data_IF_581017427477
#
_entry.id   IF_581017427477
#
_cell.length_a   1.000
_cell.length_b   1.000
_cell.length_c   1.000
_cell.angle_alpha   90.00
_cell.angle_beta   90.00
_cell.angle_gamma   90.00
#
_symmetry.space_group_name_H-M   'P 1'
#
loop_
_entity.id
_entity.type
_entity.pdbx_description
1 polymer ?
#
# COMPACT_ATOMS: atom_id res chain seq x y z
N UNK A 1 60.91 -76.72 2.87
CA UNK A 1 59.37 -76.82 2.73
C UNK A 1 58.65 -75.09 2.58
N UNK A 2 58.91 -74.41 1.54
CA UNK A 2 57.82 -73.58 1.23
C UNK A 2 57.13 -73.88 -0.30
N UNK A 3 55.72 -74.06 -0.22
CA UNK A 3 55.35 -74.40 -1.52
C UNK A 3 55.10 -73.08 -2.53
N UNK A 4 55.86 -73.77 -3.97
CA UNK A 4 55.49 -72.33 -5.10
C UNK A 4 54.16 -72.23 -5.24
N UNK A 5 54.09 -71.15 -5.42
CA UNK A 5 52.72 -70.52 -5.79
C UNK A 5 52.61 -70.59 -7.36
N UNK A 6 52.24 -71.97 -7.79
CA UNK A 6 51.58 -71.74 -9.44
C UNK A 6 50.70 -70.81 -9.88
N UNK A 7 51.94 -69.67 -10.30
CA UNK A 7 50.56 -68.79 -10.94
C UNK A 7 49.37 -69.33 -11.68
N UNK A 8 48.35 -69.01 -11.67
CA UNK A 8 46.92 -69.42 -12.35
C UNK A 8 47.58 -69.33 -13.87
N UNK A 9 47.77 -69.47 -14.67
CA UNK A 9 47.84 -69.22 -15.97
C UNK A 9 46.81 -68.47 -16.39
N UNK A 10 46.28 -66.85 -16.72
CA UNK A 10 44.90 -66.44 -17.09
C UNK A 10 44.43 -67.13 -18.36
N UNK A 11 43.11 -67.92 -18.03
CA UNK A 11 42.57 -68.11 -18.65
C UNK A 11 42.44 -67.55 -20.17
N UNK A 12 43.19 -67.39 -21.35
CA UNK A 12 43.51 -66.86 -22.29
C UNK A 12 42.25 -67.23 -23.03
N UNK A 13 41.61 -66.29 -23.30
CA UNK A 13 39.98 -66.16 -23.87
C UNK A 13 40.02 -67.17 -24.90
N UNK A 14 39.94 -68.07 -25.25
CA UNK A 14 39.59 -68.32 -27.12
C UNK A 14 38.80 -67.71 -27.33
N UNK A 15 39.19 -67.55 -29.11
CA UNK A 15 38.55 -66.20 -29.67
C UNK A 15 37.59 -66.40 -30.06
N UNK A 16 35.97 -66.09 -29.78
CA UNK A 16 35.19 -66.06 -29.97
C UNK A 16 34.98 -65.66 -31.40
N UNK A 17 35.88 -66.43 -32.14
CA UNK A 17 35.66 -65.93 -33.57
C UNK A 17 34.34 -65.39 -34.34
N UNK A 18 32.86 -65.61 -33.15
CA UNK A 18 31.46 -65.28 -33.75
C UNK A 18 31.57 -63.74 -33.24
N UNK A 19 31.82 -63.47 -32.24
CA UNK A 19 31.79 -62.31 -31.52
C UNK A 19 32.40 -61.16 -32.26
N UNK A 20 33.58 -61.89 -32.54
CA UNK A 20 34.84 -60.92 -33.03
C UNK A 20 34.19 -60.20 -34.66
N UNK A 21 33.35 -61.05 -35.44
CA UNK A 21 33.08 -61.12 -36.53
C UNK A 21 31.64 -60.25 -36.33
N UNK A 22 30.83 -60.20 -35.17
CA UNK A 22 29.69 -59.23 -35.37
C UNK A 22 30.29 -57.96 -34.64
N UNK A 23 31.31 -57.85 -33.84
CA UNK A 23 31.88 -56.72 -33.46
C UNK A 23 31.62 -55.71 -34.94
N UNK A 24 32.56 -56.55 -35.61
CA UNK A 24 33.26 -56.18 -37.04
C UNK A 24 32.46 -55.53 -37.91
N UNK A 25 31.62 -56.13 -38.19
CA UNK A 25 30.16 -56.02 -39.16
C UNK A 25 29.33 -54.27 -38.14
N UNK A 26 29.21 -54.91 -36.77
CA UNK A 26 28.73 -53.50 -36.19
C UNK A 26 29.41 -52.38 -36.25
N UNK A 27 30.62 -52.07 -35.94
CA UNK A 27 32.03 -50.99 -36.10
C UNK A 27 32.05 -50.47 -37.67
N UNK A 28 31.95 -51.65 -38.69
CA UNK A 28 31.72 -51.57 -39.96
C UNK A 28 30.58 -50.44 -40.32
N UNK A 29 29.32 -50.85 -40.22
CA UNK A 29 27.99 -50.29 -40.09
C UNK A 29 27.64 -49.07 -39.25
N UNK A 30 28.45 -49.03 -38.12
CA UNK A 30 28.35 -47.81 -37.27
C UNK A 30 29.41 -46.70 -38.02
N UNK A 31 30.44 -46.49 -38.97
CA UNK A 31 31.52 -46.16 -39.81
C UNK A 31 31.05 -45.62 -41.00
N UNK A 32 30.12 -46.72 -41.68
CA UNK A 32 29.49 -46.52 -42.56
C UNK A 32 28.51 -44.80 -42.30
N UNK A 33 27.88 -45.10 -41.15
CA UNK A 33 26.84 -44.44 -40.67
C UNK A 33 27.45 -42.90 -40.76
N UNK A 34 28.28 -43.29 -39.53
CA UNK A 34 29.27 -42.06 -39.72
C UNK A 34 30.10 -41.15 -40.16
N UNK A 35 29.94 -41.92 -41.48
CA UNK A 35 30.66 -41.30 -42.75
C UNK A 35 29.60 -40.27 -42.93
N UNK A 36 27.86 -39.97 -42.82
CA UNK A 36 27.36 -38.73 -43.20
C UNK A 36 27.96 -37.36 -42.11
N UNK A 37 28.87 -37.40 -40.74
CA UNK A 37 29.24 -36.66 -40.38
C UNK A 37 30.19 -35.84 -40.79
N UNK A 38 31.10 -36.46 -41.41
CA UNK A 38 32.56 -36.28 -42.37
C UNK A 38 32.30 -35.03 -43.63
N UNK A 39 33.05 -34.34 -44.04
CA UNK A 39 32.93 -33.08 -45.04
C UNK A 39 33.64 -34.21 -46.14
N UNK A 40 33.10 -33.93 -47.18
CA UNK A 40 33.97 -34.67 -48.53
C UNK A 40 33.85 -36.26 -48.87
N UNK A 41 32.09 -36.82 -48.00
CA UNK A 41 32.52 -38.48 -48.41
C UNK A 41 31.37 -38.34 -49.53
N UNK A 42 31.43 -37.45 -50.20
CA UNK A 42 30.55 -37.54 -51.63
C UNK A 42 28.93 -37.85 -51.55
N UNK A 43 28.48 -38.29 -52.80
CA UNK A 43 26.80 -39.08 -52.97
C UNK A 43 26.45 -39.54 -51.83
N UNK A 44 26.95 -40.67 -51.50
CA UNK A 44 27.62 -41.70 -50.06
C UNK A 44 26.16 -40.32 -48.90
N UNK A 45 27.35 -39.50 -48.46
CA UNK A 45 27.32 -38.74 -47.46
C UNK A 45 26.42 -37.49 -47.67
N UNK A 46 25.92 -37.05 -48.93
CA UNK A 46 25.09 -36.62 -48.85
C UNK A 46 23.94 -37.23 -48.86
N UNK A 47 23.47 -38.42 -49.45
CA UNK A 47 22.08 -39.12 -48.89
C UNK A 47 22.19 -39.65 -47.77
N UNK A 48 22.93 -39.74 -47.00
CA UNK A 48 23.21 -40.33 -45.65
C UNK A 48 22.66 -38.55 -44.77
N UNK A 49 22.82 -37.74 -44.59
CA UNK A 49 22.85 -36.61 -44.68
C UNK A 49 21.18 -36.36 -44.94
N UNK A 50 20.81 -36.28 -46.18
CA UNK A 50 19.39 -36.02 -46.39
C UNK A 50 18.27 -36.90 -45.83
N UNK A 51 19.00 -38.25 -46.05
CA UNK A 51 17.39 -39.45 -45.88
C UNK A 51 17.42 -39.97 -44.32
N UNK A 52 18.84 -39.94 -43.72
CA UNK A 52 18.94 -40.41 -42.25
C UNK A 52 18.92 -39.85 -41.50
N UNK A 53 19.77 -38.23 -41.60
CA UNK A 53 20.31 -37.40 -40.38
C UNK A 53 18.64 -36.49 -40.67
N UNK A 54 18.51 -35.75 -41.33
CA UNK A 54 17.74 -35.25 -41.78
C UNK A 54 16.26 -35.69 -41.61
N UNK A 55 16.19 -36.67 -41.96
CA UNK A 55 14.82 -37.46 -41.54
C UNK A 55 14.14 -38.01 -39.72
N UNK A 56 15.32 -38.36 -39.29
CA UNK A 56 15.21 -38.84 -38.45
C UNK A 56 15.72 -37.59 -36.91
N UNK A 57 16.81 -36.88 -37.34
CA UNK A 57 17.35 -35.94 -36.52
C UNK A 57 18.13 -36.32 -35.35
N UNK A 58 17.84 -35.81 -33.79
CA UNK A 58 19.04 -36.61 -33.12
C UNK A 58 19.03 -37.71 -33.01
N UNK A 59 18.10 -38.37 -32.89
CA UNK A 59 18.06 -40.48 -32.96
C UNK A 59 19.03 -40.95 -34.00
N UNK A 60 19.02 -40.46 -35.05
CA UNK A 60 20.31 -40.40 -36.46
C UNK A 60 21.53 -40.74 -35.88
N UNK A 61 21.93 -39.26 -35.06
CA UNK A 61 22.85 -39.17 -34.60
C UNK A 61 23.48 -39.93 -33.20
N UNK A 62 22.66 -39.88 -32.58
CA UNK A 62 22.64 -41.28 -31.76
C UNK A 62 23.68 -42.73 -31.78
N UNK A 63 22.87 -43.02 -33.23
CA UNK A 63 23.10 -44.55 -34.18
C UNK A 63 24.62 -45.12 -34.19
N UNK A 64 25.38 -43.90 -34.84
CA UNK A 64 26.93 -44.34 -35.37
C UNK A 64 27.23 -44.19 -33.47
N UNK A 65 27.08 -43.59 -32.65
CA UNK A 65 28.12 -43.73 -31.56
C UNK A 65 27.20 -44.87 -30.88
N UNK A 66 26.16 -44.98 -30.58
CA UNK A 66 25.19 -46.74 -29.80
C UNK A 66 26.01 -47.54 -30.95
N UNK A 67 26.19 -47.81 -32.24
CA UNK A 67 26.55 -48.77 -32.39
C UNK A 67 27.98 -49.16 -32.22
N UNK A 68 29.33 -47.85 -32.54
CA UNK A 68 30.31 -48.22 -31.77
C UNK A 68 30.25 -48.74 -30.29
N UNK A 69 30.10 -48.25 -29.33
CA UNK A 69 29.85 -48.80 -28.17
C UNK A 69 29.87 -50.01 -28.24
N UNK A 70 28.60 -50.27 -28.70
CA UNK A 70 27.99 -52.01 -28.70
C UNK A 70 29.03 -52.92 -29.41
N UNK A 71 29.92 -52.47 -30.40
CA UNK A 71 30.63 -52.94 -31.21
C UNK A 71 31.80 -53.55 -30.18
N UNK A 72 32.16 -52.42 -29.48
CA UNK A 72 33.07 -52.52 -28.65
C UNK A 72 32.76 -53.56 -27.22
N UNK A 73 31.46 -53.22 -26.94
CA UNK A 73 31.50 -54.26 -25.61
C UNK A 73 31.23 -55.80 -25.81
N UNK A 74 31.04 -55.89 -27.42
CA UNK A 74 31.21 -57.11 -27.56
C UNK A 74 32.24 -57.44 -28.31
N UNK A 75 33.10 -56.97 -28.62
CA UNK A 75 34.37 -57.11 -28.94
C UNK A 75 35.33 -57.98 -27.91
N UNK A 76 34.92 -56.77 -26.59
CA UNK A 76 35.34 -57.14 -25.31
C UNK A 76 34.26 -58.18 -24.29
N UNK A 77 33.76 -58.92 -24.48
CA UNK A 77 32.75 -59.59 -24.23
C UNK A 77 31.59 -59.60 -22.99
N UNK A 78 31.62 -58.05 -22.91
CA UNK A 78 31.30 -57.76 -21.64
C UNK A 78 29.19 -57.64 -21.83
N UNK A 79 28.91 -57.71 -20.46
CA UNK A 79 27.43 -57.74 -20.32
C UNK A 79 26.51 -56.56 -21.20
N UNK A 80 25.62 -56.69 -22.08
CA UNK A 80 25.54 -55.79 -23.33
C UNK A 80 23.65 -55.51 -22.02
N UNK A 81 23.52 -56.00 -21.25
CA UNK A 81 21.74 -55.57 -20.67
C UNK A 81 21.96 -54.24 -20.36
N UNK A 82 22.80 -53.68 -19.59
CA UNK A 82 23.10 -52.60 -18.71
C UNK A 82 22.75 -51.23 -19.95
N UNK A 83 24.14 -51.51 -20.96
CA UNK A 83 23.95 -50.54 -21.72
C UNK A 83 23.05 -50.63 -23.16
N UNK A 84 22.43 -51.45 -22.80
CA UNK A 84 21.20 -51.88 -24.11
C UNK A 84 19.99 -50.89 -23.49
N UNK A 85 19.90 -51.27 -22.23
CA UNK A 85 18.82 -50.22 -21.37
C UNK A 85 18.97 -48.70 -21.37
N UNK A 86 20.22 -48.43 -21.58
CA UNK A 86 20.79 -47.22 -20.85
C UNK A 86 20.56 -46.40 -22.33
N UNK A 87 20.77 -47.02 -23.38
CA UNK A 87 20.80 -46.90 -24.74
C UNK A 87 19.29 -46.63 -25.25
N UNK A 88 18.24 -47.45 -25.04
CA UNK A 88 17.03 -47.60 -25.30
C UNK A 88 16.53 -46.56 -24.30
N UNK A 89 16.89 -45.93 -23.44
CA UNK A 89 16.28 -44.84 -22.59
C UNK A 89 16.40 -43.55 -23.19
N UNK A 90 18.17 -43.60 -23.65
CA UNK A 90 18.60 -42.60 -24.41
C UNK A 90 17.76 -42.40 -25.93
N UNK A 91 17.93 -42.96 -26.32
CA UNK A 91 16.58 -42.99 -27.97
C UNK A 91 15.26 -42.55 -27.27
N UNK A 92 14.72 -43.21 -26.72
CA UNK A 92 13.09 -42.80 -25.56
C UNK A 92 13.44 -41.22 -25.49
N UNK A 93 14.22 -40.48 -25.03
CA UNK A 93 14.61 -39.15 -24.18
C UNK A 93 14.56 -38.67 -25.96
N UNK A 94 15.46 -38.72 -26.62
CA UNK A 94 15.53 -38.03 -27.49
C UNK A 94 14.65 -38.18 -28.83
N UNK A 95 13.73 -39.06 -29.21
CA UNK A 95 12.86 -39.56 -29.01
C UNK A 95 11.23 -38.30 -29.09
N UNK A 96 11.42 -38.30 -27.19
CA UNK A 96 10.20 -37.30 -26.78
C UNK A 96 11.01 -35.53 -26.82
N UNK A 97 11.86 -35.33 -27.10
CA UNK A 97 12.53 -34.22 -27.17
C UNK A 97 12.37 -33.73 -28.82
N UNK A 98 12.40 -34.68 -30.30
CA UNK A 98 12.36 -34.24 -30.98
C UNK A 98 11.35 -32.94 -31.61
N UNK A 99 10.31 -32.69 -31.29
CA UNK A 99 9.35 -31.78 -31.25
C UNK A 99 9.48 -30.07 -30.77
N UNK A 100 10.69 -30.32 -29.96
CA UNK A 100 11.39 -29.14 -29.29
C UNK A 100 12.49 -28.72 -30.41
N UNK A 101 13.36 -29.99 -30.81
CA UNK A 101 14.98 -29.24 -31.34
C UNK A 101 14.26 -28.87 -32.38
N UNK A 102 13.41 -28.37 -33.49
CA UNK A 102 13.27 -27.56 -34.97
C UNK A 102 14.39 -28.47 -35.84
N UNK A 103 14.24 -27.92 -36.98
CA UNK A 103 14.23 -28.61 -37.78
C UNK A 103 16.13 -29.46 -37.89
N UNK A 104 17.01 -28.26 -37.71
CA UNK A 104 18.35 -29.02 -37.45
C UNK A 104 18.75 -30.28 -36.66
N UNK A 105 18.01 -30.26 -35.63
CA UNK A 105 18.21 -31.43 -34.48
C UNK A 105 16.90 -32.44 -34.33
N UNK A 106 15.66 -31.74 -34.90
CA UNK A 106 14.38 -32.91 -34.82
C UNK A 106 14.22 -33.40 -36.10
N UNK A 107 15.37 -32.87 -37.10
CA UNK A 107 14.67 -33.47 -38.59
C UNK A 107 13.27 -32.79 -38.82
N UNK A 108 13.09 -33.84 -40.25
CA UNK A 108 11.76 -33.70 -40.87
C UNK A 108 10.39 -34.43 -39.83
N UNK A 109 11.07 -35.46 -39.23
CA UNK A 109 10.45 -36.06 -38.29
C UNK A 109 9.70 -35.35 -37.09
N UNK A 110 10.75 -34.81 -36.18
CA UNK A 110 10.45 -33.79 -35.20
C UNK A 110 9.75 -32.37 -35.40
N UNK A 111 10.26 -31.98 -36.96
CA UNK A 111 9.13 -30.73 -37.43
C UNK A 111 7.74 -30.94 -37.73
N UNK A 112 7.34 -32.19 -38.22
CA UNK A 112 6.09 -32.88 -38.37
C UNK A 112 5.43 -33.52 -37.14
N UNK A 113 6.02 -33.74 -36.15
CA UNK A 113 5.88 -34.24 -34.71
C UNK A 113 4.88 -32.83 -34.09
N UNK A 114 6.00 -31.56 -34.07
CA UNK A 114 5.66 -30.65 -33.67
C UNK A 114 4.60 -29.69 -34.25
N UNK A 115 4.74 -29.76 -35.53
CA UNK A 115 3.36 -29.46 -36.18
C UNK A 115 1.92 -29.82 -36.03
N UNK A 116 2.15 -31.18 -35.82
CA UNK A 116 0.92 -32.09 -35.17
C UNK A 116 0.35 -31.66 -34.11
N UNK A 117 1.29 -31.44 -32.78
CA UNK A 117 1.39 -31.27 -31.57
C UNK A 117 0.46 -29.72 -31.52
N UNK A 118 1.37 -28.87 -32.35
CA UNK A 118 0.80 -27.64 -32.28
C UNK A 118 -0.94 -27.51 -33.18
N UNK A 119 -1.13 -28.04 -33.91
CA UNK A 119 -2.47 -28.21 -34.70
C UNK A 119 -3.45 -28.38 -33.77
N UNK A 120 -3.17 -29.82 -32.82
CA UNK A 120 -4.12 -30.40 -32.33
C UNK A 120 -4.35 -29.78 -30.65
N UNK A 121 -3.33 -29.10 -30.16
CA UNK A 121 -2.81 -28.86 -29.01
C UNK A 121 -2.74 -27.38 -28.37
N UNK A 122 -2.37 -26.46 -29.92
CA UNK A 122 -1.37 -25.22 -29.97
C UNK A 122 -0.33 -25.45 -29.10
N UNK A 123 0.37 -24.21 -28.76
CA UNK A 123 1.45 -24.00 -27.90
C UNK A 123 1.64 -24.85 -26.66
N UNK A 124 0.63 -24.96 -26.04
CA UNK A 124 0.75 -25.55 -24.44
C UNK A 124 0.72 -27.38 -25.11
N UNK A 125 0.61 -27.57 -26.16
CA UNK A 125 1.02 -29.33 -26.84
C UNK A 125 2.22 -29.08 -26.73
N UNK A 126 3.42 -28.39 -26.53
CA UNK A 126 4.53 -28.27 -26.66
C UNK A 126 5.25 -28.66 -25.02
N UNK A 127 4.60 -28.69 -24.33
CA UNK A 127 4.76 -29.36 -22.56
C UNK A 127 4.99 -30.38 -22.56
N UNK A 128 4.03 -31.39 -23.32
CA UNK A 128 3.66 -32.71 -23.31
C UNK A 128 5.08 -33.73 -23.79
N UNK A 129 5.87 -33.47 -24.66
CA UNK A 129 6.99 -33.93 -25.05
C UNK A 129 8.19 -33.37 -23.82
N UNK A 130 8.10 -32.29 -23.17
CA UNK A 130 9.23 -32.44 -22.47
C UNK A 130 8.67 -32.77 -20.95
N UNK A 131 7.24 -32.88 -20.78
CA UNK A 131 6.68 -33.94 -19.47
C UNK A 131 7.23 -35.87 -20.01
N UNK A 132 6.99 -36.14 -21.23
CA UNK A 132 7.38 -37.25 -21.55
C UNK A 132 9.04 -37.52 -21.41
N UNK A 133 9.92 -36.29 -21.72
CA UNK A 133 11.28 -36.65 -21.25
C UNK A 133 11.46 -36.37 -19.96
N UNK A 134 10.59 -36.09 -19.09
CA UNK A 134 10.77 -36.30 -17.49
C UNK A 134 10.61 -37.38 -17.11
N UNK A 135 10.00 -37.44 -17.06
CA UNK A 135 9.04 -39.38 -16.95
C UNK A 135 9.95 -40.40 -17.37
N UNK A 136 10.51 -40.20 -18.62
CA UNK A 136 11.86 -40.93 -18.95
C UNK A 136 12.84 -41.25 -18.16
N UNK A 137 13.52 -39.70 -17.91
CA UNK A 137 14.16 -40.11 -17.31
C UNK A 137 13.99 -40.17 -15.30
N UNK A 138 12.92 -40.26 -15.28
CA UNK A 138 12.78 -40.63 -13.59
C UNK A 138 12.46 -41.89 -14.22
N UNK A 139 12.02 -42.91 -15.18
CA UNK A 139 12.20 -44.83 -15.08
C UNK A 139 13.23 -44.89 -14.97
N UNK A 140 14.29 -44.23 -16.34
CA UNK A 140 15.98 -44.58 -15.80
C UNK A 140 16.19 -44.44 -15.31
N UNK A 141 16.42 -43.83 -14.08
CA UNK A 141 16.70 -43.76 -12.29
C UNK A 141 16.12 -44.83 -10.86
N UNK A 142 14.91 -45.64 -12.19
CA UNK A 142 14.22 -46.49 -11.57
C UNK A 142 13.43 -45.95 -10.65
N UNK A 143 12.85 -44.29 -10.48
CA UNK A 143 12.23 -43.54 -10.06
C UNK A 143 10.31 -43.61 -10.63
N UNK A 144 9.40 -43.63 -10.19
CA UNK A 144 8.04 -43.18 -10.33
C UNK A 144 8.12 -41.90 -11.37
N UNK A 145 7.10 -42.64 -12.45
CA UNK A 145 6.99 -40.88 -13.23
C UNK A 145 7.00 -39.94 -12.12
N UNK A 146 7.06 -38.93 -12.53
CA UNK A 146 7.25 -37.25 -12.17
C UNK A 146 7.68 -37.18 -10.93
N UNK A 147 8.39 -37.92 -10.27
CA UNK A 147 9.15 -37.30 -8.88
C UNK A 147 10.03 -36.03 -9.10
N UNK A 148 10.85 -36.41 -10.35
CA UNK A 148 11.85 -34.93 -10.29
C UNK A 148 10.82 -34.00 -10.39
N UNK A 149 9.64 -33.87 -11.03
CA UNK A 149 8.41 -32.40 -10.78
C UNK A 149 7.93 -32.38 -9.59
N UNK A 150 7.72 -33.57 -8.74
CA UNK A 150 7.26 -33.48 -7.42
C UNK A 150 7.98 -32.50 -6.37
N UNK A 151 9.32 -32.78 -6.94
CA UNK A 151 10.73 -32.53 -6.02
C UNK A 151 10.75 -31.37 -6.42
N UNK A 152 10.73 -31.02 -7.18
CA UNK A 152 10.76 -29.32 -8.09
C UNK A 152 9.65 -28.39 -7.14
N UNK A 153 8.64 -28.87 -7.41
CA UNK A 153 6.97 -28.09 -6.87
C UNK A 153 7.24 -28.49 -5.34
N UNK A 154 7.68 -29.19 -4.59
CA UNK A 154 7.68 -29.23 -3.08
C UNK A 154 8.83 -28.41 -2.69
N UNK A 155 10.11 -28.22 -3.86
CA UNK A 155 11.31 -27.45 -2.88
C UNK A 155 10.67 -26.00 -3.63
N UNK A 156 9.70 -25.67 -4.62
CA UNK A 156 9.57 -24.51 -5.05
C UNK A 156 8.62 -23.92 -4.02
N UNK A 157 7.23 -24.32 -3.76
CA UNK A 157 6.66 -24.05 -2.44
C UNK A 157 6.82 -23.38 -1.20
N UNK A 158 8.43 -24.15 -0.68
CA UNK A 158 9.07 -24.54 0.65
C UNK A 158 9.96 -23.06 0.69
N UNK A 159 10.43 -22.78 -0.33
CA UNK A 159 11.10 -21.48 -1.24
C UNK A 159 10.21 -20.45 -1.23
N UNK A 160 9.26 -20.53 -1.75
CA UNK A 160 7.61 -19.14 -1.42
C UNK A 160 7.28 -19.29 0.00
N UNK A 161 7.27 -20.15 0.35
CA UNK A 161 6.84 -19.92 1.66
C UNK A 161 7.56 -19.64 2.89
N UNK A 162 9.16 -19.61 2.88
CA UNK A 162 10.00 -19.14 3.53
C UNK A 162 10.13 -17.41 2.94
N UNK A 163 10.22 -17.28 2.09
CA UNK A 163 10.37 -16.11 1.15
C UNK A 163 9.25 -14.92 1.51
N UNK A 164 7.89 -15.54 1.55
CA UNK A 164 6.34 -15.09 1.89
C UNK A 164 6.81 -14.82 3.57
N UNK A 165 6.87 -15.77 4.18
CA UNK A 165 7.41 -15.34 5.71
C UNK A 165 8.46 -14.55 6.42
N UNK A 166 9.38 -14.61 5.56
CA UNK A 166 10.46 -13.41 5.15
C UNK A 166 10.50 -11.81 5.20
N UNK A 167 9.84 -11.64 4.16
CA UNK A 167 9.16 -10.50 3.87
C UNK A 167 8.00 -9.97 4.43
N UNK A 168 6.84 -10.69 4.88
CA UNK A 168 6.25 -10.78 6.61
C UNK A 168 7.35 -10.24 7.81
N UNK A 169 8.15 -10.50 7.89
CA UNK A 169 8.71 -10.49 8.89
C UNK A 169 9.54 -8.83 8.50
N UNK A 170 10.44 -8.79 7.44
CA UNK A 170 10.71 -7.42 7.38
C UNK A 170 9.68 -5.84 7.29
N UNK A 171 8.70 -6.61 6.83
CA UNK A 171 7.37 -5.83 6.71
C UNK A 171 6.92 -5.14 7.97
N UNK A 172 6.89 -6.31 8.91
CA UNK A 172 6.38 -5.65 10.34
C UNK A 172 7.69 -4.92 11.28
N UNK A 173 9.14 -5.29 10.74
CA UNK A 173 10.06 -4.81 11.51
C UNK A 173 10.23 -3.21 10.81
N UNK A 174 10.10 -2.88 9.98
CA UNK A 174 9.46 -1.93 9.24
C UNK A 174 9.19 -0.64 9.98
N UNK A 175 7.65 -1.18 10.06
CA UNK A 175 6.31 -0.84 10.73
C UNK A 175 6.82 -0.54 12.31
N UNK A 176 7.22 -1.05 13.04
CA UNK A 176 8.01 -1.71 14.15
C UNK A 176 8.60 -0.07 14.62
N UNK A 177 9.57 -0.50 13.60
CA UNK A 177 10.84 0.43 13.20
C UNK A 177 10.02 1.88 13.63
N UNK A 178 9.55 2.58 12.83
CA UNK A 178 8.84 3.40 12.40
C UNK A 178 7.90 3.73 13.34
N UNK A 179 7.29 2.95 14.38
CA UNK A 179 6.63 3.15 15.60
C UNK A 179 7.45 3.61 16.68
N UNK A 180 8.95 3.15 16.60
CA UNK A 180 9.73 3.35 18.13
C UNK A 180 10.39 4.20 17.58
N UNK A 181 10.37 5.75 16.65
CA UNK A 181 10.81 6.57 15.99
C UNK A 181 9.31 7.58 16.54
N UNK A 182 8.65 7.17 16.20
CA UNK A 182 7.21 8.08 16.35
C UNK A 182 6.79 8.57 18.50
N UNK A 183 7.15 6.93 19.31
CA UNK A 183 6.88 6.90 20.30
C UNK A 183 8.55 6.10 20.98
N UNK A 184 9.43 7.03 21.17
CA UNK A 184 10.59 6.64 21.45
C UNK A 184 10.93 6.43 22.90
N UNK A 185 9.84 6.61 23.90
CA UNK A 185 9.86 6.08 24.90
C UNK A 185 9.61 4.97 25.84
N UNK A 186 9.46 4.30 24.16
CA UNK A 186 8.82 2.11 23.80
C UNK A 186 10.17 1.68 23.88
N UNK A 187 10.86 1.40 24.55
CA UNK A 187 11.68 0.40 23.98
C UNK A 187 11.93 -0.69 23.75
N UNK A 188 10.75 -1.61 24.09
CA UNK A 188 10.39 -2.65 23.36
C UNK A 188 9.98 -2.66 22.22
N UNK A 189 9.39 -1.48 21.51
CA UNK A 189 9.34 -1.86 19.98
C UNK A 189 10.57 -1.87 19.01
N UNK A 190 11.64 -0.68 20.19
CA UNK A 190 12.61 -1.05 19.26
C UNK A 190 13.53 -1.92 19.64
N UNK A 191 13.24 -3.15 20.65
CA UNK A 191 13.88 -4.70 20.44
C UNK A 191 13.18 -5.66 19.52
N UNK A 192 11.71 -4.83 19.55
CA UNK A 192 11.22 -6.12 18.34
C UNK A 192 11.42 -5.55 16.67
N UNK A 193 11.67 -4.65 16.52
CA UNK A 193 12.26 -4.31 15.46
C UNK A 193 13.67 -4.40 14.97
N UNK A 194 14.66 -4.79 16.04
CA UNK A 194 15.68 -5.85 15.82
C UNK A 194 15.40 -6.93 15.80
N UNK A 195 15.37 -7.74 16.61
CA UNK A 195 15.07 -8.99 16.95
C UNK A 195 13.44 -9.27 16.72
N UNK A 196 12.75 -9.81 16.00
CA UNK A 196 11.51 -10.16 15.91
C UNK A 196 11.52 -11.77 15.88
N UNK A 197 11.08 -12.54 16.40
CA UNK A 197 11.24 -14.14 16.24
C UNK A 197 10.09 -14.38 15.05
N UNK A 198 9.99 -15.61 14.33
CA UNK A 198 9.17 -16.03 13.02
C UNK A 198 8.13 -16.49 14.02
N UNK A 199 8.30 -16.90 15.35
CA UNK A 199 7.07 -17.75 16.09
C UNK A 199 6.04 -16.61 16.82
N UNK A 200 6.87 -15.41 16.96
CA UNK A 200 5.68 -14.09 17.62
C UNK A 200 5.28 -13.48 16.66
N UNK A 201 5.76 -13.79 15.38
CA UNK A 201 4.77 -13.09 14.22
C UNK A 201 3.58 -13.06 14.00
N UNK A 202 2.47 -13.95 14.79
CA UNK A 202 1.13 -13.62 14.21
C UNK A 202 0.65 -13.34 15.93
N UNK A 203 1.23 -12.96 17.20
CA UNK A 203 0.74 -12.15 17.92
C UNK A 203 0.73 -10.76 17.29
N UNK A 204 2.31 -10.59 17.93
CA UNK A 204 3.13 -9.21 17.33
C UNK A 204 1.92 -8.49 16.26
N UNK A 205 1.65 -9.21 15.57
CA UNK A 205 0.69 -8.56 13.95
C UNK A 205 -0.76 -8.20 14.58
N UNK A 206 -1.23 -8.94 15.68
CA UNK A 206 -2.38 -8.73 16.05
C UNK A 206 -2.46 -7.61 16.88
N UNK A 207 -1.58 -7.67 17.82
CA UNK A 207 -1.27 -6.50 19.54
C UNK A 207 -0.70 -5.13 18.89
N UNK A 208 -0.18 -4.90 17.17
CA UNK A 208 0.02 -4.18 16.51
C UNK A 208 -0.87 -3.73 15.82
N UNK A 209 -2.01 -4.23 15.35
CA UNK A 209 -3.30 -3.68 14.57
C UNK A 209 -4.30 -3.10 15.61
N UNK A 210 -4.29 -3.69 16.92
CA UNK A 210 -5.08 -3.50 17.98
C UNK A 210 -4.39 -1.99 18.68
N UNK A 211 -3.28 -1.47 18.86
CA UNK A 211 -2.54 -0.84 19.36
C UNK A 211 -3.15 0.60 18.71
N UNK A 212 -2.77 0.15 16.91
CA UNK A 212 -2.73 1.13 15.95
C UNK A 212 -4.17 1.88 16.48
N UNK A 213 -5.14 0.60 16.28
CA UNK A 213 -6.37 1.21 16.02
C UNK A 213 -6.59 1.85 17.23
N UNK A 214 -6.57 1.37 18.75
CA UNK A 214 -6.59 2.07 19.92
C UNK A 214 -6.58 3.46 19.63
N UNK A 215 -5.27 3.89 19.00
CA UNK A 215 -4.15 4.90 19.14
C UNK A 215 -5.12 5.85 18.26
N UNK A 216 -5.65 5.82 16.76
CA UNK A 216 -6.27 6.32 16.13
C UNK A 216 -7.63 6.99 16.58
N UNK A 217 -8.24 6.05 17.29
CA UNK A 217 -9.59 6.09 18.07
C UNK A 217 -9.50 7.30 19.05
N UNK A 218 -8.37 7.40 19.79
CA UNK A 218 -7.69 8.39 20.86
C UNK A 218 -7.62 9.86 20.05
N UNK A 219 -6.98 9.69 18.91
CA UNK A 219 -7.22 11.07 17.93
C UNK A 219 -8.00 11.29 17.39
N UNK A 220 -8.99 11.03 17.34
CA UNK A 220 -10.11 10.81 16.87
C UNK A 220 -11.24 11.45 17.86
N UNK A 221 -11.37 11.13 19.20
CA UNK A 221 -11.95 11.42 20.50
C UNK A 221 -10.99 12.81 20.48
N UNK A 222 -9.65 13.06 20.80
CA UNK A 222 -9.12 14.39 20.79
C UNK A 222 -9.02 15.45 19.82
N UNK A 223 -9.26 15.01 18.87
CA UNK A 223 -9.92 16.31 17.80
C UNK A 223 -11.31 16.35 17.58
N UNK A 224 -12.08 15.96 18.10
CA UNK A 224 -13.74 15.92 18.63
C UNK A 224 -13.53 17.01 20.05
N UNK A 225 -12.97 17.18 20.85
CA UNK A 225 -12.59 17.97 22.19
C UNK A 225 -11.65 18.93 21.82
N UNK A 226 -10.82 18.95 20.55
CA UNK A 226 -10.09 20.38 20.59
C UNK A 226 -11.12 21.30 19.89
N UNK A 227 -12.53 20.81 19.43
CA UNK A 227 -13.64 21.69 18.44
C UNK A 227 -14.02 22.75 19.84
N UNK A 228 -13.24 23.79 18.73
CA UNK A 228 -14.09 25.37 19.53
C UNK A 228 -15.28 25.37 19.53
N UNK A 229 -15.99 25.99 20.47
CA UNK A 229 -17.68 26.55 20.28
C UNK A 229 -17.80 28.03 19.32
N UNK A 230 -16.85 28.07 18.49
CA UNK A 230 -17.08 29.58 17.60
C UNK A 230 -18.35 30.08 17.25
N UNK A 231 -18.68 28.69 16.44
CA UNK A 231 -20.27 28.84 15.73
C UNK A 231 -21.68 29.72 16.76
N UNK A 232 -21.38 29.87 18.06
CA UNK A 232 -22.39 30.85 18.45
C UNK A 232 -22.02 32.42 18.34
N UNK A 233 -20.61 32.09 18.62
CA UNK A 233 -20.47 33.69 18.40
C UNK A 233 -20.58 34.30 17.20
N UNK A 234 -20.24 33.47 16.06
CA UNK A 234 -20.48 33.90 14.61
C UNK A 234 -21.69 34.48 14.46
N UNK A 235 -22.66 33.42 15.39
CA UNK A 235 -24.02 33.27 14.64
C UNK A 235 -24.87 34.47 14.97
N UNK A 236 -24.00 35.18 16.43
CA UNK A 236 -24.69 36.87 17.01
C UNK A 236 -24.13 37.68 16.29
N UNK A 237 -22.91 38.07 15.97
CA UNK A 237 -22.35 38.72 15.15
C UNK A 237 -22.96 38.62 13.76
N UNK A 238 -23.42 37.33 12.97
CA UNK A 238 -24.19 37.43 12.02
C UNK A 238 -25.87 38.36 11.84
N UNK A 239 -26.43 37.70 13.47
CA UNK A 239 -27.61 38.48 13.62
C UNK A 239 -27.58 39.98 13.85
N UNK A 240 -26.36 40.33 14.82
CA UNK A 240 -26.77 42.20 14.95
C UNK A 240 -26.44 42.97 13.25
N UNK A 241 -25.18 42.33 12.37
CA UNK A 241 -25.11 43.12 11.09
C UNK A 241 -26.13 42.73 10.26
N UNK A 242 -27.63 42.27 10.32
CA UNK A 242 -28.51 42.13 9.39
C UNK A 242 -29.42 43.43 9.65
N UNK A 243 -29.38 44.02 10.84
CA UNK A 243 -30.52 45.12 10.60
C UNK A 243 -29.50 46.07 10.12
N UNK A 244 -30.44 46.94 9.00
CA UNK A 244 -29.98 47.96 7.81
C UNK A 244 -29.36 49.55 9.08
N UNK A 245 -28.45 49.58 8.66
CA UNK A 245 -28.02 51.43 9.48
C UNK A 245 -29.13 52.00 9.01
N UNK A 246 -29.49 52.87 10.12
CA UNK A 246 -30.95 54.33 10.25
C UNK A 246 -30.63 55.29 9.49
N UNK A 247 -31.69 55.86 9.30
CA UNK A 247 -31.15 57.27 8.66
C UNK A 247 -30.52 57.50 7.38
N UNK A 248 -30.30 58.63 7.03
CA UNK A 248 -30.32 59.20 5.65
C UNK A 248 -29.15 60.18 5.34
N UNK A 249 -28.75 59.99 4.95
CA UNK A 249 -27.15 60.62 4.15
C UNK A 249 -25.88 60.06 3.81
N UNK A 250 -24.81 60.85 3.37
CA UNK A 250 -23.32 60.13 2.90
C UNK A 250 -22.55 59.46 4.19
N UNK A 251 -23.04 59.74 5.18
CA UNK A 251 -21.97 58.63 6.08
C UNK A 251 -23.28 57.61 6.36
N UNK A 252 -24.30 57.58 6.37
CA UNK A 252 -24.95 56.10 6.48
C UNK A 252 -24.25 55.48 5.51
N UNK A 253 -24.76 56.16 4.22
CA UNK A 253 -24.58 55.02 2.78
C UNK A 253 -22.87 54.52 2.99
N UNK A 254 -21.78 55.09 3.69
CA UNK A 254 -20.30 54.81 3.40
C UNK A 254 -20.81 53.69 5.17
N UNK A 255 -21.51 53.92 6.18
CA UNK A 255 -21.62 52.99 7.24
C UNK A 255 -22.04 51.37 6.42
N UNK A 256 -22.85 51.76 5.96
CA UNK A 256 -23.66 50.32 5.34
C UNK A 256 -23.30 49.77 4.21
N UNK A 257 -22.22 50.70 3.59
CA UNK A 257 -20.92 49.71 2.77
C UNK A 257 -19.54 49.05 3.56
N UNK A 258 -19.75 49.59 4.70
CA UNK A 258 -18.70 48.69 5.74
C UNK A 258 -19.44 47.28 6.48
N UNK A 259 -21.08 48.07 6.81
CA UNK A 259 -21.50 47.11 7.45
C UNK A 259 -21.55 45.93 6.31
N UNK A 260 -22.29 45.84 5.36
CA UNK A 260 -22.54 44.79 3.94
C UNK A 260 -21.16 44.15 3.57
N UNK A 261 -20.22 44.90 3.70
CA UNK A 261 -18.79 44.46 3.92
C UNK A 261 -18.14 43.30 5.15
N UNK A 262 -18.62 43.79 6.45
CA UNK A 262 -18.35 42.88 7.46
C UNK A 262 -19.24 41.33 7.52
N UNK A 263 -20.55 41.88 6.97
CA UNK A 263 -21.35 40.86 6.25
C UNK A 263 -20.79 39.80 6.02
N UNK A 264 -20.29 39.94 4.77
CA UNK A 264 -19.78 39.40 3.62
C UNK A 264 -19.00 38.63 4.48
N UNK A 265 -17.85 38.94 5.26
CA UNK A 265 -16.88 38.58 5.91
C UNK A 265 -17.14 37.52 6.78
N UNK A 266 -18.51 37.97 7.58
CA UNK A 266 -19.14 36.91 8.76
C UNK A 266 -19.40 35.59 8.12
N UNK A 267 -20.22 35.98 7.08
CA UNK A 267 -20.35 34.92 6.37
C UNK A 267 -20.02 33.61 6.15
N UNK A 268 -18.51 34.07 5.26
CA UNK A 268 -17.58 33.22 5.11
C UNK A 268 -16.89 32.65 5.65
N UNK A 269 -16.77 33.60 7.22
CA UNK A 269 -16.33 32.84 8.27
C UNK A 269 -17.12 31.82 8.75
N UNK A 270 -18.29 32.20 8.61
CA UNK A 270 -19.51 30.93 9.46
C UNK A 270 -19.06 29.58 8.43
N UNK A 271 -19.22 29.86 7.18
CA UNK A 271 -18.82 28.89 5.94
C UNK A 271 -17.65 28.28 6.50
N UNK A 272 -16.47 28.28 6.41
CA UNK A 272 -14.88 28.18 6.93
C UNK A 272 -15.30 27.29 8.62
N UNK A 273 -16.39 27.91 9.27
CA UNK A 273 -16.06 27.05 10.45
C UNK A 273 -17.04 25.88 10.21
N UNK A 274 -17.79 25.89 9.08
CA UNK A 274 -18.92 24.76 9.28
C UNK A 274 -17.58 23.69 8.28
N UNK A 275 -17.32 23.81 7.20
CA UNK A 275 -16.50 23.60 6.58
C UNK A 275 -15.22 22.38 7.52
N UNK A 276 -14.41 23.57 8.82
CA UNK A 276 -13.74 22.54 9.92
C UNK A 276 -14.55 21.91 10.54
N UNK A 277 -16.04 21.84 11.22
CA UNK A 277 -16.86 21.75 12.17
C UNK A 277 -16.93 19.83 11.53
N UNK A 278 -16.74 19.60 10.19
CA UNK A 278 -17.07 17.94 9.54
C UNK A 278 -15.78 17.71 9.84
N UNK A 279 -16.22 16.13 10.28
CA UNK A 279 -15.17 15.46 10.46
C UNK A 279 -14.41 14.24 9.47
N UNK A 280 -13.40 14.27 9.54
CA UNK A 280 -12.96 13.50 8.04
C UNK A 280 -12.64 11.86 8.86
N UNK A 281 -12.78 11.07 8.07
CA UNK A 281 -13.18 9.45 8.51
C UNK A 281 -11.14 9.21 8.55
N UNK A 282 -11.22 8.87 9.73
CA UNK A 282 -9.71 8.02 9.85
C UNK A 282 -9.55 6.27 9.90
N UNK A 283 -8.52 6.24 9.22
CA UNK A 283 -8.23 4.45 9.04
C UNK A 283 -7.85 3.95 10.03
N UNK A 284 -7.72 3.00 10.37
CA UNK A 284 -6.95 1.81 11.66
C UNK A 284 -5.65 1.40 11.06
N UNK A 285 -4.74 2.45 10.34
CA UNK A 285 -3.73 1.60 9.84
C UNK A 285 -2.09 2.34 10.49
N UNK A 286 -1.39 2.12 10.25
CA UNK A 286 0.00 2.86 10.50
C UNK A 286 -0.30 4.41 9.90
N UNK A 287 -0.56 4.24 8.24
CA UNK A 287 -0.67 5.52 7.51
C UNK A 287 -1.34 6.14 8.07
N UNK A 288 -2.58 5.72 8.42
CA UNK A 288 -3.87 6.49 9.03
C UNK A 288 -3.52 7.13 10.24
N UNK A 289 -2.81 6.53 11.07
CA UNK A 289 -2.60 7.05 12.20
C UNK A 289 -1.51 8.17 12.06
N UNK A 290 -0.48 8.48 11.33
CA UNK A 290 0.62 9.49 10.57
C UNK A 290 -0.51 10.24 10.04
N UNK A 291 -1.64 9.85 9.46
CA UNK A 291 -1.98 11.27 8.69
C UNK A 291 -2.91 11.85 9.79
N UNK A 292 -3.71 11.12 10.37
CA UNK A 292 -4.60 11.63 11.54
C UNK A 292 -3.95 12.55 12.65
N UNK A 293 -2.15 12.22 13.20
CA UNK A 293 -1.41 13.35 13.35
C UNK A 293 -1.23 14.51 12.88
N UNK A 294 -1.04 14.78 11.53
CA UNK A 294 -0.74 15.94 10.77
C UNK A 294 -2.09 16.87 10.63
N UNK A 295 -3.08 15.79 10.62
CA UNK A 295 -4.68 16.39 10.27
C UNK A 295 -4.60 17.13 11.88
N UNK A 296 -4.36 16.87 12.20
CA UNK A 296 -4.88 17.68 14.01
C UNK A 296 -3.98 18.41 14.13
N UNK A 297 -2.56 18.77 13.89
CA UNK A 297 -1.76 19.61 13.88
C UNK A 297 -2.27 20.98 13.34
N UNK A 298 -2.62 20.50 12.05
CA UNK A 298 -3.32 21.36 10.87
C UNK A 298 -4.48 22.01 10.71
N UNK A 299 -5.65 21.33 11.54
CA UNK A 299 -6.81 21.65 12.37
C UNK A 299 -6.69 22.38 13.62
N UNK A 300 -5.88 22.27 14.41
CA UNK A 300 -5.33 23.36 15.43
C UNK A 300 -5.20 24.38 14.73
N UNK A 301 -4.13 24.93 14.36
CA UNK A 301 -3.42 25.71 13.76
C UNK A 301 -4.90 26.39 12.93
N UNK A 302 -5.82 25.47 11.65
CA UNK A 302 -6.95 26.00 11.41
C UNK A 302 -8.06 26.99 12.24
N UNK A 303 -7.96 26.59 13.60
CA UNK A 303 -9.10 26.53 14.48
C UNK A 303 -8.49 28.06 15.49
N UNK A 304 -7.19 27.49 15.32
CA UNK A 304 -6.48 29.14 15.86
C UNK A 304 -6.43 30.45 15.31
N UNK A 305 -6.14 30.38 13.77
CA UNK A 305 -6.27 31.30 12.55
C UNK A 305 -8.04 31.48 12.66
N UNK A 306 -8.75 30.73 12.82
CA UNK A 306 -10.33 31.44 12.13
C UNK A 306 -10.66 32.12 13.77
N UNK A 307 -10.11 31.74 15.04
CA UNK A 307 -10.56 32.63 16.40
C UNK A 307 -10.28 33.50 16.13
N UNK A 308 -8.78 33.91 15.80
CA UNK A 308 -7.62 35.42 15.20
C UNK A 308 -8.84 35.89 14.38
N UNK A 309 -9.16 35.54 13.15
CA UNK A 309 -10.11 36.40 12.42
C UNK A 309 -11.51 36.90 13.17
N UNK A 310 -12.00 36.00 13.86
CA UNK A 310 -13.77 36.55 14.46
C UNK A 310 -13.05 37.18 15.51
N UNK A 311 -11.92 37.48 16.25
CA UNK A 311 -11.59 38.43 17.43
C UNK A 311 -11.08 39.72 16.29
N UNK A 312 -10.65 39.97 15.30
CA UNK A 312 -10.69 41.13 14.52
C UNK A 312 -12.06 41.38 13.81
N UNK A 313 -13.29 40.96 13.48
CA UNK A 313 -14.23 40.86 12.86
C UNK A 313 -14.79 41.48 14.27
N UNK A 314 -14.68 41.12 15.60
CA UNK A 314 -15.47 41.43 16.23
C UNK A 314 -15.15 42.89 17.00
N UNK A 315 -13.74 42.89 16.98
CA UNK A 315 -12.98 44.11 17.12
C UNK A 315 -13.33 45.40 16.15
N UNK A 316 -13.58 45.07 14.86
CA UNK A 316 -14.36 46.14 13.63
C UNK A 316 -15.43 46.31 13.86
N UNK A 317 -16.36 45.65 14.39
CA UNK A 317 -17.93 45.35 14.42
C UNK A 317 -18.43 46.35 15.64
N UNK A 318 -17.78 46.36 16.60
CA UNK A 318 -17.33 47.42 17.89
C UNK A 318 -16.82 48.79 17.58
N UNK A 319 -15.93 48.90 17.09
CA UNK A 319 -15.39 50.06 16.10
C UNK A 319 -16.53 50.67 14.81
N UNK A 320 -17.41 50.18 14.55
CA UNK A 320 -18.72 50.12 13.67
C UNK A 320 -19.40 50.52 14.46
N UNK A 321 -19.87 50.15 15.63
CA UNK A 321 -20.90 50.47 16.62
C UNK A 321 -20.73 51.59 16.97
N UNK A 322 -19.53 52.65 17.23
CA UNK A 322 -19.12 53.53 17.42
C UNK A 322 -19.42 54.44 16.90
N UNK A 323 -18.83 54.36 15.41
CA UNK A 323 -19.42 55.27 14.83
C UNK A 323 -21.25 55.33 14.40
N UNK A 324 -22.22 53.86 14.76
CA UNK A 324 -23.56 54.42 14.56
C UNK A 324 -24.23 55.82 15.57
N UNK A 325 -23.25 56.33 16.75
CA UNK A 325 -23.60 57.07 18.01
C UNK A 325 -23.67 59.08 16.85
N UNK A 326 -22.87 59.30 16.16
CA UNK A 326 -22.84 59.78 15.17
C UNK A 326 -23.36 60.36 13.92
N UNK A 327 -24.59 58.86 14.11
CA UNK A 327 -25.95 59.29 12.97
C UNK A 327 -26.87 60.20 13.73
N UNK A 328 -26.98 59.91 14.89
CA UNK A 328 -27.78 60.74 16.08
C UNK A 328 -27.21 62.02 16.46
N UNK A 329 -26.29 62.33 15.80
CA UNK A 329 -25.38 63.76 16.12
C UNK A 329 -25.82 64.85 15.56
N UNK A 330 -25.59 66.13 15.45
CA UNK A 330 -25.68 67.30 14.74
C UNK A 330 -24.81 67.02 13.41
N UNK A 331 -25.86 67.33 12.40
CA UNK A 331 -25.04 67.60 11.23
C UNK A 331 -23.84 68.34 10.85
N UNK A 332 -23.25 69.03 11.55
CA UNK A 332 -21.30 69.34 11.17
C UNK A 332 -21.04 68.05 11.98
N UNK A 333 -21.21 67.50 13.42
CA UNK A 333 -20.37 66.47 13.63
C UNK A 333 -20.78 64.94 12.53
N UNK A 334 -21.95 64.98 11.70
CA UNK A 334 -21.64 63.77 10.48
C UNK A 334 -20.88 64.31 9.63
N UNK A 335 -20.52 65.44 9.38
CA UNK A 335 -19.72 65.64 8.28
C UNK A 335 -18.29 65.95 8.94
N UNK A 336 -17.71 66.19 10.05
CA UNK A 336 -16.72 65.58 10.97
C UNK A 336 -16.21 64.20 10.75
N UNK A 337 -17.49 63.48 11.22
CA UNK A 337 -17.21 62.02 11.09
C UNK A 337 -17.14 61.38 10.06
N UNK A 338 -17.73 61.60 8.89
CA UNK A 338 -17.65 61.53 7.16
C UNK A 338 -15.91 61.45 7.20
N UNK A 339 -15.68 62.57 7.46
CA UNK A 339 -14.15 63.24 7.08
C UNK A 339 -13.33 62.47 7.86
N UNK A 340 -13.41 62.56 9.32
CA UNK A 340 -12.55 61.27 9.81
C UNK A 340 -12.83 59.52 9.31
N UNK A 341 -14.01 59.29 8.97
CA UNK A 341 -14.14 57.96 7.94
C UNK A 341 -13.14 57.67 6.98
N UNK A 342 -13.29 58.65 6.27
CA UNK A 342 -12.76 58.95 4.68
C UNK A 342 -10.87 59.06 5.06
N UNK A 343 -10.78 59.49 5.90
CA UNK A 343 -9.02 59.64 5.95
C UNK A 343 -8.52 58.64 7.13
N UNK A 344 -9.57 57.52 7.51
CA UNK A 344 -9.23 56.38 8.20
C UNK A 344 -8.68 56.05 9.59
N UNK A 345 -9.16 57.60 10.40
CA UNK A 345 -8.96 58.55 11.69
C UNK A 345 -9.87 57.39 12.50
N UNK A 346 -9.32 56.96 13.64
CA UNK A 346 -9.99 56.61 14.48
C UNK A 346 -11.45 57.94 15.10
N UNK A 347 -12.88 57.26 15.62
CA UNK A 347 -13.66 58.03 16.15
C UNK A 347 -13.54 59.04 16.93
N UNK A 348 -13.21 60.46 16.83
CA UNK A 348 -13.47 61.23 17.55
C UNK A 348 -14.37 60.90 18.82
N UNK A 349 -13.61 61.03 19.84
CA UNK A 349 -14.23 60.74 21.11
C UNK A 349 -15.73 61.29 21.33
N UNK A 350 -16.79 60.67 21.52
CA UNK A 350 -18.58 61.09 22.13
C UNK A 350 -17.83 62.41 23.01
N UNK A 351 -18.93 63.62 22.64
CA UNK A 351 -19.04 64.39 23.39
C UNK A 351 -19.48 64.06 25.20
N UNK A 352 -18.63 64.79 25.90
CA UNK A 352 -18.82 64.79 27.43
C UNK A 352 -20.44 64.24 27.56
N UNK A 353 -21.15 63.52 27.95
CA UNK A 353 -22.84 63.68 28.07
C UNK A 353 -23.32 64.93 28.94
N UNK A 354 -24.12 65.81 28.45
CA UNK A 354 -24.01 67.00 29.09
C UNK A 354 -24.42 66.77 30.58
N UNK A 355 -23.39 67.64 31.17
CA UNK A 355 -24.01 67.43 32.89
C UNK A 355 -25.38 67.74 33.05
N UNK A 356 -26.07 67.12 33.69
CA UNK A 356 -27.54 68.14 33.95
C UNK A 356 -27.22 69.09 34.43
N UNK A 357 -28.05 70.36 34.02
CA UNK A 357 -27.87 71.44 33.80
C UNK A 357 -28.74 71.29 36.30
N UNK A 358 -28.20 71.73 36.78
CA UNK A 358 -29.19 72.12 38.25
C UNK A 358 -30.22 72.05 38.00
N UNK A 359 -31.12 71.59 38.05
CA UNK A 359 -33.11 71.75 38.60
C UNK A 359 -32.20 72.82 39.19
N UNK A 360 -33.02 74.28 39.29
CA UNK A 360 -33.14 75.31 40.12
C UNK A 360 -34.58 74.07 40.91
N UNK A 361 -34.01 73.92 42.32
CA UNK A 361 -34.85 73.52 42.99
C UNK A 361 -35.40 74.59 43.84
N UNK A 362 -36.63 74.74 43.43
CA UNK A 362 -37.86 75.45 44.04
C UNK A 362 -38.28 74.45 44.96
N UNK A 363 -38.00 74.64 45.99
CA UNK A 363 -38.31 74.38 47.44
C UNK A 363 -39.76 75.12 47.86
N UNK A 364 -40.90 74.83 47.26
CA UNK A 364 -42.02 74.94 47.61
C UNK A 364 -42.17 74.19 49.03
N UNK A 365 -41.41 74.78 50.15
CA UNK A 365 -41.79 74.09 51.33
C UNK A 365 -43.05 74.21 51.92
N UNK A 366 -43.79 73.25 51.31
CA UNK A 366 -45.83 72.71 52.31
C UNK A 366 -45.51 72.38 53.43
N UNK A 367 -44.93 72.57 55.08
CA UNK A 367 -45.21 72.02 56.08
C UNK A 367 -45.92 71.78 56.57
N UNK A 368 -46.07 69.86 56.28
CA UNK A 368 -47.10 69.32 57.05
C UNK A 368 -47.15 69.96 58.82
N UNK A 369 -47.98 70.51 59.28
CA UNK A 369 -48.46 70.05 60.78
C UNK A 369 -48.17 68.75 60.88
N UNK A 370 -47.58 69.12 62.42
CA UNK A 370 -47.50 68.16 63.40
C UNK A 370 -49.18 67.20 63.88
N UNK A 371 -48.86 66.15 63.86
CA UNK A 371 -49.70 64.93 64.05
C UNK A 371 -50.05 65.05 65.58
N UNK A 372 -51.20 65.69 65.85
CA UNK A 372 -51.81 65.41 67.33
C UNK A 372 -51.34 64.06 67.35
N UNK A 373 -51.02 63.11 68.84
CA UNK A 373 -50.80 62.08 69.09
C UNK A 373 -52.04 61.67 69.79
N UNK A 374 -52.75 60.15 69.41
CA UNK A 374 -54.23 59.54 69.69
C UNK A 374 -53.78 59.27 71.08
N UNK A 375 -54.86 58.90 71.91
CA UNK A 375 -55.33 59.11 73.13
C UNK A 375 -55.72 57.74 72.89
N UNK A 376 -55.05 56.65 74.49
CA UNK A 376 -54.89 54.81 73.99
C UNK A 376 -56.39 54.35 74.50
N UNK A 377 -56.41 53.47 74.01
CA UNK A 377 -57.79 52.62 74.30
C UNK A 377 -58.08 52.31 75.47
N UNK A 378 -59.52 52.53 75.31
CA UNK A 378 -60.66 51.94 76.34
C UNK A 378 -60.64 50.35 76.45
N UNK A 379 -60.94 49.93 77.29
CA UNK A 379 -60.75 48.52 77.74
C UNK A 379 -62.27 48.07 77.14
N UNK A 380 -61.97 46.41 76.56
CA UNK A 380 -63.01 45.71 76.07
C UNK A 380 -63.83 45.12 77.51
N UNK A 381 -65.14 44.72 77.35
CA UNK A 381 -65.85 44.22 78.25
C UNK A 381 -66.07 42.78 78.23
N UNK A 382 -65.82 42.13 79.58
CA UNK A 382 -65.96 40.79 79.34
C UNK A 382 -67.16 39.61 78.29
N UNK A 383 -67.24 38.54 78.29
CA UNK A 383 -68.47 38.20 78.40
C UNK A 383 -68.61 37.70 79.44
N UNK A 384 -70.22 38.25 79.66
CA UNK A 384 -70.50 37.05 80.60
C UNK A 384 -71.07 35.60 81.17
N UNK A 385 -71.68 35.04 81.79
CA UNK A 385 -72.10 33.46 81.57
C UNK A 385 -73.30 33.25 80.65
#
# INVERSE_FOLDING_TARGET
MPLMAKRGAAKRNKPNRSGETRALLLGAFALFLASGFLPGTGAVGDFLREAFYGALGLPAYLTPLGLLALAYLVYRGRPLKGFLRHLLFAYLVAFALLPLLGEALGGRLGAGMRAGLEAWLGWPGLALPLLAALALVDLWRGRPPWDLLRRGLVLGVGLVRRARLGLRRLALRRRLGLLARLYPEHTALKALAQSLAPEELPKVEEALRAFVRERVEEYARRMREDQRPLEPRVQALLQALKAPVPGEGPLRDALEERRAALLLEASALAARIAALSAFPALSPTLSGLLRARRLREERRARWEEVAGLLEDLEARFDELSRWLAFLEANPERQQEGLRALLTQSPPPAPPPAPKPKPEAFDLDLVFPEPERPAPPPAPSPPPAP
#
